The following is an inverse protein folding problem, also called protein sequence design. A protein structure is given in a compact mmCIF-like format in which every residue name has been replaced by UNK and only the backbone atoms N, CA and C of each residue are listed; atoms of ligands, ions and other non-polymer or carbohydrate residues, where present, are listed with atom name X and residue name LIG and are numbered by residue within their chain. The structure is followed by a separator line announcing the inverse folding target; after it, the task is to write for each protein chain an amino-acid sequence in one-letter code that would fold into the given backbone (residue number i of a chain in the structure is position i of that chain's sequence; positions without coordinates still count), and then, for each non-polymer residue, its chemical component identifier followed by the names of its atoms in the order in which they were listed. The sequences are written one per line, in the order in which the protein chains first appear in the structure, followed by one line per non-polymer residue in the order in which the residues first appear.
data_IF_213405937126
#
_entry.id   IF_213405937126
#
_cell.length_a   1.000
_cell.length_b   1.000
_cell.length_c   1.000
_cell.angle_alpha   90.00
_cell.angle_beta   90.00
_cell.angle_gamma   90.00
#
_symmetry.space_group_name_H-M   'P 1'
#
loop_
_entity.id
_entity.type
_entity.pdbx_description
1 polymer ?
#
# COMPACT_ATOMS: atom_id res chain seq x y z
N UNK A 1 7.95 13.42 -7.40
CA UNK A 1 8.78 12.93 -8.34
C UNK A 1 10.19 14.07 -8.92
N UNK A 2 9.78 15.34 -8.74
CA UNK A 2 10.50 15.96 -9.00
C UNK A 2 12.44 16.13 -7.81
N UNK A 3 11.81 15.67 -6.48
CA UNK A 3 13.10 15.65 -5.43
C UNK A 3 13.68 14.00 -5.89
N UNK A 4 13.19 13.26 -6.17
CA UNK A 4 13.73 11.69 -6.59
C UNK A 4 15.20 12.29 -7.46
N UNK A 5 14.84 12.74 -8.92
CA UNK A 5 16.14 13.21 -9.81
C UNK A 5 17.30 13.64 -8.85
N UNK A 6 17.27 14.55 -7.60
CA UNK A 6 18.59 15.00 -6.75
C UNK A 6 19.00 13.86 -5.43
N UNK A 7 18.13 13.23 -5.46
CA UNK A 7 19.10 12.48 -4.71
C UNK A 7 20.08 11.08 -5.53
N UNK A 8 21.20 10.93 -4.53
CA UNK A 8 22.21 10.13 -5.33
C UNK A 8 22.00 8.34 -5.48
N UNK A 9 22.09 7.57 -6.04
CA UNK A 9 22.46 6.17 -6.13
C UNK A 9 22.73 5.91 -5.12
N UNK A 10 22.46 4.22 -4.45
CA UNK A 10 21.05 3.81 -5.01
C UNK A 10 19.80 4.47 -4.04
N UNK A 11 18.65 4.36 -4.63
CA UNK A 11 17.56 5.60 -4.42
C UNK A 11 16.29 4.38 -3.83
N UNK A 12 15.76 4.47 -2.84
CA UNK A 12 14.71 3.44 -1.99
C UNK A 12 13.91 4.63 -2.22
N UNK A 13 12.47 3.78 -2.15
CA UNK A 13 10.92 4.51 -1.98
C UNK A 13 9.95 3.79 -1.36
N UNK A 14 8.99 4.05 -0.63
CA UNK A 14 8.34 3.56 -0.06
C UNK A 14 6.89 4.42 -0.39
N UNK A 15 6.06 3.68 -0.90
CA UNK A 15 4.48 4.37 -1.04
C UNK A 15 3.26 3.36 -1.31
N UNK A 16 2.13 3.39 -0.68
CA UNK A 16 0.87 2.81 -0.95
C UNK A 16 0.17 2.85 -1.91
N UNK A 17 0.98 3.66 -2.85
CA UNK A 17 -0.26 3.76 -4.31
C UNK A 17 -0.02 2.70 -4.62
N UNK A 18 -1.57 2.72 -5.58
CA UNK A 18 -2.08 1.81 -6.79
C UNK A 18 -0.65 2.01 -7.95
N UNK A 19 -0.91 1.02 -9.04
CA UNK A 19 -0.26 0.94 -9.62
C UNK A 19 -0.25 1.74 -10.82
N UNK A 20 -1.56 2.64 -11.03
CA UNK A 20 -2.08 3.25 -12.12
C UNK A 20 -1.85 4.71 -11.56
N UNK A 21 -1.06 5.29 -10.33
CA UNK A 21 -0.80 6.46 -9.54
C UNK A 21 0.69 6.27 -9.86
N UNK A 22 1.15 5.11 -9.99
CA UNK A 22 2.74 5.45 -10.11
C UNK A 22 3.56 6.23 -11.90
N UNK A 23 4.70 6.88 -11.54
CA UNK A 23 4.85 6.90 -13.13
C UNK A 23 5.49 6.29 -13.67
N UNK A 24 4.92 5.81 -15.37
CA UNK A 24 5.12 4.76 -15.92
C UNK A 24 6.65 4.44 -16.26
N UNK A 25 7.53 5.40 -16.14
CA UNK A 25 8.94 4.95 -15.78
C UNK A 25 9.36 4.31 -15.02
N UNK A 26 8.98 4.00 -13.89
CA UNK A 26 8.87 2.59 -12.88
C UNK A 26 9.00 1.54 -13.47
N UNK A 27 7.86 1.34 -14.20
CA UNK A 27 7.80 -0.19 -14.86
C UNK A 27 8.34 -0.09 -16.64
N UNK A 28 8.57 0.89 -16.90
CA UNK A 28 9.59 1.36 -18.20
C UNK A 28 11.05 0.94 -17.78
N UNK A 29 11.16 1.73 -16.79
CA UNK A 29 12.99 1.16 -16.54
C UNK A 29 12.96 -0.22 -16.02
N UNK A 30 12.09 -1.20 -15.33
CA UNK A 30 12.39 -2.02 -14.72
C UNK A 30 12.68 -2.19 -13.67
N UNK A 31 12.30 -0.93 -12.57
CA UNK A 31 12.50 -1.07 -11.42
C UNK A 31 12.25 -1.98 -10.18
N UNK A 32 13.27 -2.23 -9.66
CA UNK A 32 13.00 -3.88 -8.70
C UNK A 32 11.75 -2.81 -7.92
N UNK A 33 10.58 -3.79 -7.11
CA UNK A 33 9.35 -3.87 -6.52
C UNK A 33 9.43 -4.84 -5.42
N UNK A 34 9.33 -4.43 -4.16
CA UNK A 34 9.05 -5.35 -3.18
C UNK A 34 7.51 -5.41 -2.67
N UNK A 35 6.55 -6.08 -3.36
CA UNK A 35 5.19 -6.07 -3.17
C UNK A 35 5.06 -6.27 -1.90
N UNK A 36 4.31 -5.60 -0.56
CA UNK A 36 4.01 -6.18 0.68
C UNK A 36 2.68 -6.80 0.65
N UNK A 37 2.42 -7.84 1.17
CA UNK A 37 0.44 -7.98 1.52
C UNK A 37 0.18 -8.37 2.19
N UNK A 38 -0.71 -8.19 3.04
CA UNK A 38 -0.90 -8.72 4.28
C UNK A 38 -2.70 -9.37 4.49
N UNK A 39 -2.85 -10.05 5.22
CA UNK A 39 -4.32 -10.67 5.16
C UNK A 39 -5.43 -9.22 5.48
N UNK A 40 -6.44 -9.02 4.84
CA UNK A 40 -7.17 -7.55 4.70
C UNK A 40 -7.59 -7.67 5.98
N UNK A 41 -8.01 -9.00 6.75
CA UNK A 41 -8.62 -8.92 8.38
C UNK A 41 -7.37 -7.72 9.44
N UNK A 42 -6.69 -8.41 8.87
CA UNK A 42 -5.52 -7.67 10.17
C UNK A 42 -5.19 -6.18 9.28
N UNK A 43 -5.18 -6.18 8.39
CA UNK A 43 -4.89 -4.83 7.70
C UNK A 43 -5.85 -3.84 8.69
N UNK A 44 -7.05 -4.46 8.50
CA UNK A 44 -8.55 -3.76 8.66
C UNK A 44 -8.14 -3.43 10.02
N UNK A 45 -7.53 -4.54 10.91
CA UNK A 45 -7.17 -4.32 12.93
C UNK A 45 -5.95 -3.33 12.76
N UNK A 46 -5.21 -3.51 12.01
CA UNK A 46 -4.01 -2.16 12.37
C UNK A 46 -4.18 -0.85 11.70
N UNK A 47 -5.12 -0.91 10.83
CA UNK A 47 -5.72 0.52 10.13
C UNK A 47 -6.36 1.37 11.30
N UNK A 48 -7.47 0.52 11.94
CA UNK A 48 -7.89 1.08 12.96
C UNK A 48 -7.20 2.32 14.31
N UNK A 49 -6.48 1.22 14.84
CA UNK A 49 -5.65 1.58 15.41
C UNK A 49 -4.39 2.74 14.60
N UNK A 50 -4.35 2.28 13.80
CA UNK A 50 -3.34 3.63 13.18
C UNK A 50 -3.91 4.45 13.40
N UNK A 51 -5.17 4.73 12.38
CA UNK A 51 -6.05 5.97 12.05
C UNK A 51 -6.76 6.59 13.98
N UNK A 52 -6.77 6.02 14.71
CA UNK A 52 -7.19 6.99 16.02
C UNK A 52 -5.09 7.10 16.59
N UNK A 53 -4.64 6.95 16.20
CA UNK A 53 -2.65 6.74 16.57
C UNK A 53 -2.19 8.49 16.00
N UNK A 54 -2.71 8.50 14.56
CA UNK A 54 -1.90 9.49 13.78
C UNK A 54 -3.00 10.84 13.25
N UNK A 55 -2.61 11.94 13.66
CA UNK A 55 -3.33 13.14 13.64
C UNK A 55 -3.60 13.53 11.85
N UNK A 56 -2.74 12.91 11.10
CA UNK A 56 -2.91 13.06 9.71
C UNK A 56 -4.32 12.70 8.77
N UNK A 57 -4.67 11.76 9.53
CA UNK A 57 -6.09 10.77 9.10
C UNK A 57 -7.17 10.56 10.10
N UNK A 58 -8.25 10.86 9.32
CA UNK A 58 -10.02 10.64 10.27
C UNK A 58 -9.54 10.28 11.89
N UNK A 59 -9.40 9.98 12.45
CA UNK A 59 -10.15 8.91 14.08
C UNK A 59 -11.14 8.58 14.30
N UNK A 60 -11.54 7.60 14.41
CA UNK A 60 -13.00 6.50 14.53
C UNK A 60 -13.58 6.46 16.28
N UNK A 61 -14.40 6.99 16.56
CA UNK A 61 -14.97 7.13 17.92
C UNK A 61 -15.20 5.06 17.89
N UNK A 62 -15.86 4.31 16.83
CA UNK A 62 -15.76 2.82 17.72
C UNK A 62 -15.27 2.33 15.86
N UNK A 63 -15.28 1.05 16.41
CA UNK A 63 -14.96 -0.28 14.97
C UNK A 63 -15.91 -0.19 13.80
N UNK A 64 -17.34 -0.05 14.46
CA UNK A 64 -18.18 -0.14 13.38
C UNK A 64 -18.23 0.85 12.02
N UNK A 65 -17.89 2.08 12.78
CA UNK A 65 -18.00 3.68 11.73
C UNK A 65 -16.44 2.96 10.98
N UNK A 66 -15.71 2.66 11.61
CA UNK A 66 -13.97 2.33 10.90
C UNK A 66 -14.92 1.01 9.65
N UNK A 67 -14.64 0.20 10.05
CA UNK A 67 -15.17 -0.92 9.20
C UNK A 67 -16.23 -0.80 8.09
N UNK A 68 -17.28 0.00 8.32
CA UNK A 68 -18.07 0.50 7.19
C UNK A 68 -17.44 1.69 6.29
N UNK A 69 -16.46 2.37 6.82
CA UNK A 69 -15.47 3.27 5.76
C UNK A 69 -14.88 2.48 5.10
N UNK A 70 -14.10 1.24 5.71
CA UNK A 70 -13.02 0.57 4.96
C UNK A 70 -13.43 -0.23 4.14
N UNK A 71 -14.97 -0.68 4.12
CA UNK A 71 -15.49 -1.55 3.27
C UNK A 71 -16.76 -0.78 2.18
N UNK A 72 -16.63 0.33 2.36
CA UNK A 72 -17.25 1.23 1.59
C UNK A 72 -15.89 2.31 0.92
N UNK A 73 -14.93 2.36 0.97
CA UNK A 73 -13.80 2.78 0.07
C UNK A 73 -13.69 4.39 0.71
N UNK A 74 -13.87 4.55 1.82
CA UNK A 74 -13.62 5.81 2.52
C UNK A 74 -12.94 6.24 3.24
N UNK A 75 -11.73 5.26 3.72
CA UNK A 75 -10.40 5.37 4.15
C UNK A 75 -9.61 5.92 3.22
N UNK A 76 -8.71 6.29 3.76
CA UNK A 76 -7.52 7.50 3.48
C UNK A 76 -7.02 5.66 2.45
N UNK A 77 -6.56 6.33 1.51
CA UNK A 77 -6.00 5.60 0.21
C UNK A 77 -6.58 4.67 -0.25
N UNK A 78 -7.86 4.38 0.48
CA UNK A 78 -9.28 3.70 -0.43
C UNK A 78 -9.43 2.19 -0.30
N UNK A 79 -9.61 1.79 -1.42
CA UNK A 79 -9.93 0.26 -0.93
C UNK A 79 -8.64 -0.74 -1.40
N UNK A 80 -8.66 -1.23 0.11
CA UNK A 80 -7.64 -2.09 0.03
C UNK A 80 -7.51 -3.75 -1.26
N UNK A 81 -8.91 -3.87 -0.65
CA UNK A 81 -9.21 -5.26 -1.90
C UNK A 81 -8.39 -4.68 -3.56
N UNK A 82 -9.45 -3.05 -4.06
CA UNK A 82 -8.89 -2.74 -5.06
C UNK A 82 -7.19 -2.77 -5.22
N UNK A 83 -6.36 -2.72 -4.01
CA UNK A 83 -5.06 -2.13 -3.95
C UNK A 83 -4.49 -3.41 -4.57
N UNK A 84 -4.72 -4.68 -4.16
CA UNK A 84 -4.23 -5.96 -3.99
C UNK A 84 -4.95 -6.38 -5.84
N UNK A 85 -6.06 -6.27 -6.21
CA UNK A 85 -6.53 -6.56 -7.40
C UNK A 85 -5.80 -6.04 -8.80
N UNK A 86 -5.71 -4.32 -8.12
CA UNK A 86 -4.67 -3.78 -8.85
C UNK A 86 -3.09 -4.62 -9.64
N UNK A 87 -2.75 -4.67 -8.11
CA UNK A 87 -1.34 -5.04 -7.96
C UNK A 87 -0.60 -6.33 -8.55
N UNK A 88 -2.08 -6.97 -8.56
CA UNK A 88 -2.31 -9.04 -8.69
C UNK A 88 -1.90 -8.68 -10.24
N UNK A 89 -1.96 -7.90 -11.36
CA UNK A 89 -1.94 -7.46 -12.65
C UNK A 89 -0.48 -8.28 -13.04
N UNK A 90 0.14 -7.81 -12.05
CA UNK A 90 1.78 -7.42 -12.21
C UNK A 90 2.77 -8.38 -11.14
N UNK A 91 1.85 -9.53 -10.59
CA UNK A 91 2.49 -10.08 -9.57
C UNK A 91 3.25 -11.08 -9.84
N UNK A 92 3.45 -11.55 -11.28
CA UNK A 92 4.32 -12.64 -12.04
C UNK A 92 5.21 -11.75 -12.83
N UNK A 93 5.90 -10.31 -12.62
CA UNK A 93 6.48 -9.43 -13.36
C UNK A 93 8.10 -10.18 -12.34
N UNK A 94 9.07 -10.39 -13.60
CA UNK A 94 9.94 -10.35 -13.18
C UNK A 94 11.06 -9.50 -11.76
N UNK A 95 10.75 -8.38 -12.10
CA UNK A 95 11.27 -7.50 -11.61
C UNK A 95 10.36 -6.66 -10.30
N UNK A 96 9.26 -7.39 -9.93
CA UNK A 96 8.68 -7.67 -8.85
C UNK A 96 8.73 -8.99 -8.23
N UNK A 97 8.76 -9.06 -6.27
CA UNK A 97 8.55 -9.57 -5.70
C UNK A 97 7.79 -9.62 -4.53
N UNK A 98 6.45 -10.34 -4.86
CA UNK A 98 5.51 -10.58 -3.63
C UNK A 98 5.65 -11.22 -2.78
N UNK A 99 5.61 -10.55 -1.47
CA UNK A 99 5.74 -11.26 0.17
C UNK A 99 4.82 -11.03 0.87
N UNK A 100 4.36 -11.81 1.89
CA UNK A 100 2.76 -11.53 2.54
C UNK A 100 3.85 -10.97 4.54
N UNK A 101 3.25 -10.39 4.56
CA UNK A 101 3.81 -9.65 6.59
C UNK A 101 3.84 -10.86 7.10
N UNK A 102 3.02 -12.31 7.04
CA UNK A 102 2.82 -13.57 7.62
C UNK A 102 4.22 -14.09 7.13
N UNK A 103 4.78 -14.12 6.10
CA UNK A 103 5.98 -14.65 5.79
C UNK A 103 7.22 -14.22 6.00
N UNK A 104 7.40 -12.71 6.20
CA UNK A 104 8.04 -12.41 7.02
C UNK A 104 8.48 -12.52 8.49
N UNK A 105 7.32 -12.73 9.35
CA UNK A 105 6.72 -12.64 11.04
C UNK A 105 7.59 -14.08 10.93
N UNK A 106 7.62 -14.92 10.58
CA UNK A 106 7.83 -16.10 10.60
C UNK A 106 9.52 -16.75 10.76
#
# INVERSE_FOLDING_TARGET
FKRMSKLPSPRFMVTNLRPEKLPKSIFENNAKILLLIRNPKDVATSYYHFSNGVATVPSYETWDDFFTDFMTKRTAWGCYLEYLSEWNKYADKENIMTITYEEVKE
#
